data_IF_192786920466
#
_entry.id   IF_192786920466
#
_cell.length_a   1.000
_cell.length_b   1.000
_cell.length_c   1.000
_cell.angle_alpha   90.00
_cell.angle_beta   90.00
_cell.angle_gamma   90.00
#
_symmetry.space_group_name_H-M   'P 1'
#
loop_
_entity.id
_entity.type
_entity.pdbx_description
1 polymer ?
#
# COMPACT_ATOMS: atom_id res chain seq x y z
N UNK A 1 -2.15 61.78 3.76
CA UNK A 1 -1.00 61.77 2.94
C UNK A 1 -0.46 60.64 2.99
N UNK A 2 -0.26 59.71 2.17
CA UNK A 2 0.22 58.30 1.55
C UNK A 2 1.89 58.48 1.08
N UNK A 3 2.75 57.49 1.63
CA UNK A 3 3.99 57.50 1.81
C UNK A 3 4.44 56.98 -0.07
N UNK A 4 4.95 57.39 -1.13
CA UNK A 4 5.49 56.85 -2.58
C UNK A 4 6.48 56.01 -2.08
N UNK A 5 6.28 54.63 -2.78
CA UNK A 5 6.96 53.39 -2.51
C UNK A 5 8.02 53.76 -3.61
N UNK A 6 9.70 53.84 -3.38
CA UNK A 6 10.25 54.15 -4.19
C UNK A 6 10.76 52.44 -5.29
N UNK A 7 10.89 52.53 -6.34
CA UNK A 7 11.45 51.58 -7.30
C UNK A 7 12.71 50.63 -7.16
N UNK A 8 13.08 49.73 -6.36
CA UNK A 8 14.27 49.09 -6.67
C UNK A 8 14.72 48.27 -7.91
N UNK A 9 15.73 48.89 -8.71
CA UNK A 9 15.33 48.34 -9.67
C UNK A 9 16.36 46.71 -9.29
N UNK A 10 15.58 45.65 -10.54
CA UNK A 10 16.15 44.17 -10.26
C UNK A 10 17.39 44.22 -10.68
N UNK A 11 18.66 43.82 -10.48
CA UNK A 11 19.59 43.01 -11.20
C UNK A 11 19.27 42.09 -11.82
N UNK A 12 19.88 42.04 -12.99
CA UNK A 12 19.79 40.62 -13.90
C UNK A 12 21.15 39.94 -13.54
N UNK A 13 20.72 38.57 -12.38
CA UNK A 13 22.06 37.79 -12.48
C UNK A 13 21.58 36.71 -13.53
N UNK A 14 22.14 36.70 -14.91
CA UNK A 14 22.76 36.00 -15.30
C UNK A 14 23.60 34.59 -14.74
N UNK A 15 22.72 33.24 -14.28
CA UNK A 15 23.16 32.05 -13.83
C UNK A 15 23.78 31.51 -15.28
N UNK A 16 24.65 30.90 -14.95
CA UNK A 16 25.68 30.38 -16.48
C UNK A 16 25.33 28.90 -16.22
N UNK A 17 24.34 28.25 -16.55
CA UNK A 17 24.39 26.92 -16.36
C UNK A 17 25.57 25.81 -17.31
N UNK A 18 26.55 25.58 -16.04
CA UNK A 18 27.33 24.28 -16.25
C UNK A 18 26.62 23.38 -15.97
N UNK A 19 27.22 22.47 -17.84
CA UNK A 19 26.55 20.69 -17.68
C UNK A 19 27.01 20.50 -17.09
N UNK A 20 26.85 19.59 -15.74
CA UNK A 20 27.37 18.17 -14.73
C UNK A 20 26.81 17.33 -15.62
N UNK A 21 28.14 16.42 -16.45
CA UNK A 21 28.30 15.23 -16.59
C UNK A 21 26.93 14.15 -16.02
N UNK A 22 26.28 13.95 -16.81
CA UNK A 22 25.24 12.72 -16.44
C UNK A 22 25.66 11.28 -16.27
N UNK A 23 26.64 11.46 -15.03
CA UNK A 23 26.72 10.24 -14.21
C UNK A 23 25.91 8.82 -14.42
N UNK A 24 26.08 8.03 -15.68
CA UNK A 24 25.05 7.12 -15.61
C UNK A 24 24.80 6.24 -14.14
N UNK A 25 23.80 6.65 -13.87
CA UNK A 25 22.74 6.13 -12.80
C UNK A 25 22.48 4.51 -13.45
N UNK A 26 22.77 3.13 -13.91
CA UNK A 26 22.64 2.18 -14.22
C UNK A 26 20.93 2.24 -12.96
N UNK A 27 19.79 1.83 -14.26
CA UNK A 27 18.25 1.77 -13.47
C UNK A 27 18.54 0.89 -12.97
N UNK A 28 19.36 0.56 -11.56
CA UNK A 28 19.14 -0.76 -10.39
C UNK A 28 17.72 -1.08 -10.35
N UNK A 29 17.12 -2.23 -11.01
CA UNK A 29 15.45 -2.32 -10.83
C UNK A 29 15.86 -2.77 -8.91
N UNK A 30 14.93 -2.37 -8.44
CA UNK A 30 14.82 -2.27 -7.00
C UNK A 30 14.92 -3.56 -6.99
N UNK A 31 16.26 -4.28 -5.75
CA UNK A 31 16.66 -5.23 -5.48
C UNK A 31 15.46 -6.56 -4.59
N UNK A 32 14.45 -5.94 -4.59
CA UNK A 32 13.49 -6.23 -3.86
C UNK A 32 13.89 -6.57 -2.25
N UNK A 33 12.95 -6.65 -1.57
CA UNK A 33 13.09 -6.77 0.07
C UNK A 33 13.62 -7.78 0.84
N UNK A 34 14.24 -9.21 -0.17
CA UNK A 34 14.81 -9.94 0.58
C UNK A 34 15.87 -10.51 -0.61
N UNK A 35 17.26 -10.77 -0.11
CA UNK A 35 18.59 -10.75 -0.87
C UNK A 35 19.12 -11.87 -0.27
N UNK A 36 20.23 -12.43 -1.26
CA UNK A 36 21.02 -13.60 -0.44
C UNK A 36 20.56 -14.50 0.37
N UNK A 37 21.08 -15.30 1.15
CA UNK A 37 20.39 -16.41 2.00
C UNK A 37 18.70 -16.37 2.34
N UNK A 38 18.70 -15.31 2.70
CA UNK A 38 17.31 -15.03 3.24
C UNK A 38 16.37 -15.02 1.62
N UNK A 39 16.34 -14.42 0.70
CA UNK A 39 15.70 -14.89 -0.56
C UNK A 39 15.99 -16.32 -0.85
N UNK A 40 16.81 -17.03 -1.00
CA UNK A 40 17.34 -18.46 -0.92
C UNK A 40 16.12 -19.10 0.24
N UNK A 41 16.08 -19.25 0.96
CA UNK A 41 15.15 -19.88 2.32
C UNK A 41 13.84 -19.81 1.94
N UNK A 42 13.16 -18.39 1.29
CA UNK A 42 12.04 -18.04 1.00
C UNK A 42 11.65 -18.74 -0.38
N UNK A 43 12.69 -18.61 -1.11
CA UNK A 43 12.51 -19.44 -2.16
C UNK A 43 12.19 -21.05 -1.98
N UNK A 44 13.10 -21.68 -1.15
CA UNK A 44 13.02 -22.98 -0.76
C UNK A 44 11.44 -22.95 -0.15
N UNK A 45 11.12 -22.54 0.51
CA UNK A 45 9.39 -22.64 1.68
C UNK A 45 8.35 -22.32 0.47
N UNK A 46 8.53 -21.72 -1.06
CA UNK A 46 7.71 -21.55 -1.57
C UNK A 46 6.76 -22.67 -1.58
N UNK A 47 7.34 -23.58 -2.13
CA UNK A 47 6.42 -25.18 -2.44
C UNK A 47 5.77 -25.42 -1.54
N UNK A 48 5.85 -25.12 -0.43
CA UNK A 48 5.21 -25.49 1.01
C UNK A 48 4.38 -24.63 0.97
N UNK A 49 4.27 -23.34 1.19
CA UNK A 49 3.48 -22.18 1.15
C UNK A 49 2.33 -22.66 -0.03
N UNK A 50 2.82 -23.14 -0.92
CA UNK A 50 1.96 -23.23 -2.18
C UNK A 50 1.15 -24.77 -1.73
N UNK A 51 1.37 -25.50 -0.95
CA UNK A 51 0.61 -26.79 -1.07
C UNK A 51 -0.84 -26.54 0.13
N UNK A 52 -0.01 -25.55 1.29
CA UNK A 52 -0.27 -25.02 2.19
C UNK A 52 -1.89 -24.18 1.98
N UNK A 53 -1.81 -23.50 0.39
CA UNK A 53 -2.67 -22.48 0.44
C UNK A 53 -3.93 -23.14 -0.26
N UNK A 54 -3.14 -24.49 -1.00
CA UNK A 54 -4.61 -25.38 -1.72
C UNK A 54 -5.22 -26.18 -0.81
N UNK A 55 -3.89 -26.92 0.48
CA UNK A 55 -4.91 -27.82 1.73
C UNK A 55 -5.42 -26.64 2.48
N UNK A 56 -5.45 -25.45 2.19
CA UNK A 56 -6.63 -24.17 3.43
C UNK A 56 -5.70 -24.21 4.69
N UNK A 57 -4.59 -24.71 4.94
CA UNK A 57 -3.79 -24.62 6.04
C UNK A 57 -2.60 -22.94 6.12
N UNK A 58 -2.76 -22.10 5.16
CA UNK A 58 -1.59 -21.09 4.73
C UNK A 58 -1.23 -20.53 5.77
N UNK A 59 -2.32 -20.13 6.53
CA UNK A 59 -2.17 -19.58 8.02
C UNK A 59 -0.84 -20.06 9.07
N UNK A 60 -1.01 -21.23 9.04
CA UNK A 60 -0.33 -22.57 9.86
C UNK A 60 1.16 -22.47 8.93
N UNK A 61 1.68 -23.23 7.95
CA UNK A 61 2.49 -22.73 7.18
C UNK A 61 3.07 -21.81 7.03
N UNK A 62 2.50 -20.44 6.94
CA UNK A 62 3.09 -18.85 7.43
C UNK A 62 3.46 -18.82 8.78
N UNK A 63 3.25 -19.38 9.32
CA UNK A 63 3.42 -19.12 10.91
C UNK A 63 4.95 -19.88 11.08
N UNK A 64 4.92 -21.46 10.60
CA UNK A 64 5.78 -22.01 10.90
C UNK A 64 7.32 -20.95 10.04
N UNK A 65 6.65 -20.97 8.59
CA UNK A 65 8.02 -20.36 7.85
C UNK A 65 8.33 -19.29 8.68
N UNK A 66 7.76 -18.49 9.33
CA UNK A 66 8.13 -17.11 9.86
C UNK A 66 8.78 -17.60 11.34
N UNK A 67 8.80 -18.74 11.66
CA UNK A 67 9.32 -18.85 13.15
C UNK A 67 10.79 -19.50 12.26
N UNK A 68 11.04 -20.48 11.43
CA UNK A 68 11.83 -20.62 11.14
C UNK A 68 12.83 -20.26 10.62
N UNK A 69 12.18 -18.79 9.93
CA UNK A 69 12.75 -18.04 9.47
C UNK A 69 13.84 -16.64 10.56
N UNK A 70 12.79 -16.46 11.67
CA UNK A 70 13.36 -15.48 12.89
C UNK A 70 14.40 -16.55 13.64
N UNK A 71 14.29 -17.89 13.24
CA UNK A 71 15.43 -18.32 13.77
C UNK A 71 16.67 -18.75 13.30
N UNK A 72 16.40 -18.77 11.84
CA UNK A 72 17.68 -18.16 10.89
C UNK A 72 18.25 -17.27 10.75
N UNK A 73 17.45 -16.29 10.91
CA UNK A 73 17.65 -14.51 10.42
C UNK A 73 17.57 -13.48 11.87
N UNK A 74 18.15 -13.80 13.12
CA UNK A 74 17.96 -12.57 14.09
C UNK A 74 17.06 -11.32 13.92
N UNK A 75 16.17 -11.59 14.40
CA UNK A 75 15.50 -9.41 14.27
C UNK A 75 16.44 -8.98 14.56
N UNK A 76 17.68 -9.03 15.37
CA UNK A 76 18.63 -7.94 15.99
C UNK A 76 19.80 -7.88 14.92
N UNK A 77 19.72 -9.00 13.87
CA UNK A 77 20.48 -8.42 13.21
C UNK A 77 20.10 -7.85 11.43
N UNK A 78 20.70 -6.34 11.68
CA UNK A 78 20.25 -5.39 10.22
C UNK A 78 20.00 -6.22 9.10
N UNK A 79 19.19 -5.82 8.06
CA UNK A 79 18.46 -6.89 7.17
C UNK A 79 19.54 -6.73 6.11
N UNK A 80 20.40 -5.34 6.39
CA UNK A 80 21.49 -5.91 5.09
C UNK A 80 22.87 -6.54 5.45
N UNK A 81 22.82 -7.00 6.42
CA UNK A 81 23.96 -8.22 6.87
C UNK A 81 23.32 -9.53 7.17
N UNK A 82 23.97 -10.40 6.32
CA UNK A 82 23.87 -11.54 5.98
C UNK A 82 24.44 -12.53 7.11
N UNK A 83 24.03 -13.38 8.07
CA UNK A 83 24.76 -14.75 8.46
C UNK A 83 25.42 -15.48 7.80
N UNK A 84 26.71 -15.52 9.16
CA UNK A 84 27.61 -16.59 8.21
C UNK A 84 27.10 -18.21 7.97
N UNK A 85 27.16 -18.64 6.92
CA UNK A 85 26.49 -19.94 6.24
C UNK A 85 27.14 -21.12 7.29
N UNK A 86 27.82 -21.09 8.21
CA UNK A 86 28.35 -21.90 9.48
C UNK A 86 27.32 -21.55 10.28
N UNK A 87 26.60 -20.29 10.88
CA UNK A 87 25.44 -20.20 11.50
C UNK A 87 24.13 -20.61 11.20
N UNK A 88 23.75 -20.79 9.53
CA UNK A 88 22.62 -20.97 9.21
C UNK A 88 22.60 -22.55 8.80
N UNK A 89 24.02 -23.31 8.99
CA UNK A 89 23.88 -24.72 8.99
C UNK A 89 23.62 -25.22 9.83
N UNK A 90 24.28 -24.58 11.17
CA UNK A 90 24.07 -25.35 13.04
C UNK A 90 22.46 -25.18 13.30
N UNK A 91 22.15 -24.62 12.62
CA UNK A 91 20.06 -24.35 13.25
C UNK A 91 19.63 -24.96 12.88
N UNK A 92 18.43 -26.17 13.94
CA UNK A 92 17.71 -26.94 13.74
C UNK A 92 16.88 -26.04 13.40
N UNK A 93 15.64 -26.33 12.54
CA UNK A 93 14.38 -25.72 11.99
C UNK A 93 13.07 -26.42 12.66
N UNK A 94 13.38 -28.02 13.21
CA UNK A 94 12.36 -28.40 13.96
C UNK A 94 12.57 -28.67 14.90
N UNK A 95 13.76 -28.52 15.86
CA UNK A 95 13.87 -28.59 17.12
C UNK A 95 12.66 -27.22 18.08
N UNK A 96 11.94 -27.75 18.93
CA UNK A 96 11.19 -26.27 19.66
C UNK A 96 12.06 -25.34 19.86
N UNK A 97 11.70 -24.23 19.94
CA UNK A 97 12.34 -22.59 20.21
C UNK A 97 12.26 -22.89 21.61
N UNK A 98 13.44 -22.76 22.50
CA UNK A 98 12.92 -21.88 24.06
C UNK A 98 12.29 -20.68 23.98
N UNK A 99 11.63 -21.01 24.86
CA UNK A 99 10.95 -19.90 25.21
C UNK A 99 11.49 -18.43 25.58
N UNK A 100 11.55 -17.68 24.86
CA UNK A 100 12.35 -16.31 25.06
C UNK A 100 11.96 -15.90 26.32
N UNK A 101 12.67 -16.11 27.53
CA UNK A 101 12.66 -15.26 28.63
C UNK A 101 12.27 -13.93 28.01
N UNK A 102 11.39 -13.18 27.41
CA UNK A 102 11.48 -11.58 27.63
C UNK A 102 11.17 -11.11 28.98
N UNK A 103 12.23 -11.40 29.99
CA UNK A 103 12.22 -10.72 31.21
C UNK A 103 11.29 -8.92 31.25
N UNK A 104 10.43 -9.02 31.73
CA UNK A 104 9.39 -7.94 31.44
C UNK A 104 10.06 -6.91 32.37
N UNK A 105 10.29 -6.17 31.89
CA UNK A 105 11.48 -5.13 33.15
C UNK A 105 10.94 -4.82 34.15
N UNK A 106 11.80 -4.86 35.17
CA UNK A 106 11.13 -5.22 36.44
C UNK A 106 11.41 -3.59 36.94
N UNK A 107 9.94 -2.70 37.47
CA UNK A 107 9.93 -1.36 37.93
C UNK A 107 10.75 -0.91 39.36
N UNK A 108 11.00 -2.46 39.75
CA UNK A 108 11.82 -2.11 41.29
C UNK A 108 13.02 -1.84 40.95
N UNK A 109 13.53 -3.02 40.64
CA UNK A 109 14.96 -2.58 40.26
C UNK A 109 15.89 -1.57 38.79
N UNK A 110 15.25 -1.39 37.92
CA UNK A 110 15.32 -0.03 37.20
C UNK A 110 15.12 1.23 37.63
N UNK A 111 15.44 2.07 37.15
CA UNK A 111 14.79 3.93 37.52
C UNK A 111 14.17 3.93 36.24
N UNK A 112 13.41 5.03 36.38
CA UNK A 112 12.02 5.47 35.48
C UNK A 112 12.80 5.69 34.31
N UNK A 113 13.84 6.17 34.08
CA UNK A 113 14.33 6.56 32.64
C UNK A 113 14.37 5.27 31.96
N UNK A 114 15.79 4.39 32.49
CA UNK A 114 16.11 2.90 32.21
C UNK A 114 15.00 2.39 32.13
N UNK A 115 13.48 2.10 32.58
CA UNK A 115 12.13 1.21 32.43
C UNK A 115 11.36 1.79 31.27
N UNK A 116 11.64 2.83 31.28
CA UNK A 116 10.76 3.69 29.83
C UNK A 116 11.74 3.05 28.61
N UNK A 117 13.18 3.50 29.23
CA UNK A 117 14.26 3.15 28.08
C UNK A 117 13.79 1.76 27.31
N UNK A 118 13.84 0.87 28.30
CA UNK A 118 13.35 -0.15 27.76
C UNK A 118 12.33 -1.25 27.29
N UNK A 119 11.17 -0.61 27.95
CA UNK A 119 9.64 -0.73 27.34
C UNK A 119 9.89 -0.32 26.03
N UNK A 120 10.11 1.20 25.24
CA UNK A 120 10.41 1.21 24.10
C UNK A 120 11.19 0.34 23.40
N UNK A 121 11.97 0.07 23.79
CA UNK A 121 13.17 -0.99 23.17
C UNK A 121 12.33 -2.52 22.73
N UNK A 122 11.29 -3.06 23.78
CA UNK A 122 10.76 -3.84 23.24
C UNK A 122 9.60 -3.33 22.28
N UNK A 123 8.98 -2.45 22.20
CA UNK A 123 7.75 -1.95 21.48
C UNK A 123 8.10 -2.01 20.21
N UNK A 124 9.48 -1.35 20.02
CA UNK A 124 10.65 -1.07 18.54
C UNK A 124 10.49 -2.47 18.45
N UNK A 125 11.44 -3.30 18.72
CA UNK A 125 11.10 -4.52 18.46
C UNK A 125 9.87 -5.48 17.90
N UNK A 126 8.77 -5.30 18.89
CA UNK A 126 7.50 -5.89 18.44
C UNK A 126 7.48 -5.14 17.02
N UNK A 127 7.10 -3.69 16.66
CA UNK A 127 6.98 -3.50 15.57
C UNK A 127 7.63 -4.07 14.54
N UNK A 128 9.37 -3.64 14.63
CA UNK A 128 10.04 -4.84 13.61
C UNK A 128 9.61 -6.08 13.45
N UNK A 129 9.50 -6.61 14.24
CA UNK A 129 8.87 -8.09 14.00
C UNK A 129 7.70 -8.13 13.29
N UNK A 130 6.96 -7.22 13.51
CA UNK A 130 5.56 -7.54 12.98
C UNK A 130 5.28 -6.80 11.44
N UNK A 131 6.41 -5.85 11.51
CA UNK A 131 7.28 -5.07 10.15
C UNK A 131 7.29 -6.54 9.04
N UNK A 132 8.35 -6.94 9.50
CA UNK A 132 8.97 -8.36 8.69
C UNK A 132 8.27 -8.96 8.44
N UNK A 133 7.08 -9.57 9.39
CA UNK A 133 6.31 -10.66 9.43
C UNK A 133 5.15 -10.75 8.13
N UNK A 134 5.08 -9.06 8.03
CA UNK A 134 4.11 -8.45 6.96
C UNK A 134 5.13 -8.74 6.18
N UNK A 135 6.37 -8.51 5.75
CA UNK A 135 7.52 -8.41 4.14
C UNK A 135 7.48 -10.21 4.05
N UNK A 136 7.43 -10.85 4.74
CA UNK A 136 7.27 -12.08 4.72
C UNK A 136 5.92 -12.54 3.96
N UNK A 137 4.74 -12.82 4.38
CA UNK A 137 3.03 -12.48 4.42
C UNK A 137 3.19 -12.21 2.82
N UNK A 138 3.63 -11.03 2.91
CA UNK A 138 3.19 -10.33 1.16
C UNK A 138 3.78 -10.95 0.37
N UNK A 139 5.09 -11.23 0.74
CA UNK A 139 6.42 -11.54 -0.37
C UNK A 139 6.01 -13.36 -1.07
N UNK A 140 5.64 -14.09 -0.14
CA UNK A 140 4.79 -15.27 0.07
C UNK A 140 3.50 -15.29 -1.13
N UNK A 141 2.52 -14.41 -0.68
CA UNK A 141 1.37 -14.19 -1.09
C UNK A 141 1.92 -14.08 -2.96
N UNK A 142 2.65 -12.45 -2.86
CA UNK A 142 2.71 -12.62 -4.67
C UNK A 142 3.62 -13.52 -5.04
N UNK A 143 4.34 -14.21 -4.15
CA UNK A 143 4.99 -15.27 -5.54
C UNK A 143 3.77 -16.70 -5.90
N UNK A 144 3.35 -16.42 -4.88
CA UNK A 144 2.01 -17.22 -5.09
C UNK A 144 0.59 -17.33 -6.00
N UNK A 145 0.74 -15.81 -6.30
CA UNK A 145 -0.07 -15.41 -7.58
C UNK A 145 0.79 -15.39 -8.61
N UNK A 146 1.48 -14.96 -8.53
CA UNK A 146 2.88 -14.95 -10.05
C UNK A 146 3.27 -16.10 -10.50
N UNK A 147 2.91 -17.48 -9.90
CA UNK A 147 3.47 -18.75 -10.65
C UNK A 147 2.34 -19.67 -10.73
N UNK A 148 0.85 -19.07 -10.30
CA UNK A 148 -0.68 -19.88 -10.60
C UNK A 148 -1.06 -18.95 -11.75
N UNK A 149 -0.87 -17.52 -12.20
CA UNK A 149 -0.96 -16.74 -12.92
C UNK A 149 -2.41 -15.80 -12.42
N UNK A 150 -2.24 -15.86 -11.15
CA UNK A 150 -3.50 -15.23 -10.17
C UNK A 150 -3.88 -13.73 -10.81
N UNK A 151 -4.35 -12.97 -11.42
CA UNK A 151 -4.37 -11.52 -11.81
C UNK A 151 -5.04 -11.20 -10.12
N UNK A 152 -3.87 -9.95 -9.35
CA UNK A 152 -4.69 -9.51 -8.47
C UNK A 152 -5.92 -9.01 -8.79
N UNK A 153 -6.49 -7.93 -9.88
CA UNK A 153 -7.91 -7.77 -10.13
C UNK A 153 -8.82 -8.96 -10.41
N UNK A 154 -8.34 -10.31 -10.30
CA UNK A 154 -9.31 -11.23 -10.89
C UNK A 154 -9.92 -11.38 -9.52
N UNK A 155 -9.00 -11.60 -8.18
CA UNK A 155 -9.57 -11.36 -6.89
C UNK A 155 -10.81 -10.18 -6.82
N UNK A 156 -11.15 -9.90 -7.48
CA UNK A 156 -11.73 -8.28 -7.49
C UNK A 156 -13.93 -8.97 -8.25
N UNK A 157 -14.29 -7.59 -8.64
CA UNK A 157 -15.24 -8.14 -8.94
C UNK A 157 -15.84 -9.12 -10.40
N UNK A 158 -14.91 -9.27 -11.14
CA UNK A 158 -14.94 -10.45 -11.93
C UNK A 158 -15.03 -12.24 -11.55
N UNK A 159 -14.52 -12.51 -10.16
CA UNK A 159 -14.83 -13.68 -9.73
C UNK A 159 -15.67 -14.01 -9.46
N UNK A 160 -16.11 -15.01 -10.26
CA UNK A 160 -17.82 -15.55 -10.26
C UNK A 160 -18.04 -16.22 -9.05
N UNK A 161 -17.05 -16.53 -7.77
CA UNK A 161 -17.64 -16.63 -6.76
C UNK A 161 -17.65 -15.35 -5.77
N UNK A 162 -17.41 -14.11 -6.19
CA UNK A 162 -17.31 -12.84 -5.51
C UNK A 162 -19.35 -12.70 -4.91
N UNK A 163 -19.77 -13.11 -5.72
CA UNK A 163 -21.06 -12.99 -4.93
C UNK A 163 -21.84 -14.21 -4.33
N UNK A 164 -21.06 -15.38 -4.52
CA UNK A 164 -21.37 -16.19 -3.34
C UNK A 164 -20.78 -15.88 -2.15
N UNK A 165 -19.95 -15.65 -1.83
CA UNK A 165 -18.89 -14.67 -0.96
C UNK A 165 -19.82 -13.53 -0.32
N UNK A 166 -19.83 -12.76 -0.89
CA UNK A 166 -21.01 -11.43 -0.70
C UNK A 166 -22.32 -12.28 0.43
N UNK A 167 -22.72 -13.20 -0.31
CA UNK A 167 -24.11 -13.79 0.41
C UNK A 167 -23.58 -14.67 1.41
N UNK A 168 -22.62 -15.42 1.64
CA UNK A 168 -22.20 -15.95 2.81
C UNK A 168 -21.70 -15.28 3.73
N UNK A 169 -21.00 -14.43 3.57
CA UNK A 169 -20.65 -13.14 4.84
C UNK A 169 -21.64 -12.27 5.04
N UNK A 170 -22.91 -12.25 4.82
CA UNK A 170 -23.80 -11.32 4.75
C UNK A 170 -23.17 -10.07 4.39
N UNK A 171 -21.94 -9.38 3.74
CA UNK A 171 -22.24 -8.15 3.32
C UNK A 171 -23.25 -8.13 2.50
N UNK A 172 -23.77 -6.78 2.23
CA UNK A 172 -24.94 -6.26 1.51
C UNK A 172 -23.56 -5.90 0.17
N UNK A 173 -24.04 -6.27 -1.21
CA UNK A 173 -24.05 -5.76 -1.96
C UNK A 173 -24.09 -4.22 -2.22
N UNK A 174 -22.87 -2.99 -2.02
CA UNK A 174 -23.19 -1.78 -1.83
C UNK A 174 -23.20 -0.92 -2.92
N UNK A 175 -24.51 -0.67 -2.92
CA UNK A 175 -25.52 0.38 -3.77
C UNK A 175 -24.43 1.06 -4.81
N UNK A 176 -24.71 0.86 -5.69
CA UNK A 176 -23.46 2.14 -6.63
C UNK A 176 -23.61 3.08 -5.83
N UNK A 177 -22.90 4.36 -6.21
CA UNK A 177 -22.77 5.39 -5.83
C UNK A 177 -22.99 6.79 -6.66
N UNK A 178 -24.25 7.29 -7.40
CA UNK A 178 -23.66 8.40 -8.69
C UNK A 178 -22.31 9.15 -7.90
N UNK A 179 -21.75 9.22 -8.84
CA UNK A 179 -20.23 10.34 -9.35
C UNK A 179 -21.14 11.45 -9.63
N UNK A 180 -20.13 12.79 -9.26
CA UNK A 180 -19.93 13.75 -9.40
C UNK A 180 -19.41 13.75 -11.15
N UNK A 181 -20.23 14.96 -11.82
CA UNK A 181 -19.31 15.57 -12.85
C UNK A 181 -17.82 15.37 -12.45
N UNK A 182 -17.78 15.97 -11.75
CA UNK A 182 -15.71 16.52 -11.71
C UNK A 182 -15.49 15.38 -11.60
N UNK A 183 -15.79 14.23 -10.54
CA UNK A 183 -15.21 13.27 -10.35
C UNK A 183 -14.92 12.24 -11.67
N UNK A 184 -15.55 12.24 -12.95
CA UNK A 184 -15.72 11.88 -14.00
C UNK A 184 -14.66 12.24 -14.43
N UNK A 185 -14.92 14.09 -14.73
CA UNK A 185 -13.90 14.62 -15.31
C UNK A 185 -12.52 14.57 -15.18
N UNK A 186 -12.17 14.22 -14.00
CA UNK A 186 -10.58 14.36 -13.44
C UNK A 186 -10.13 13.10 -14.02
N UNK A 187 -10.79 12.45 -14.22
CA UNK A 187 -9.86 10.49 -14.79
C UNK A 187 -9.24 11.08 -15.86
N UNK A 188 -9.81 11.53 -16.84
CA UNK A 188 -9.37 12.31 -18.39
C UNK A 188 -8.62 13.08 -18.09
N UNK A 189 -8.65 14.03 -17.30
CA UNK A 189 -7.86 15.12 -17.10
C UNK A 189 -6.51 15.52 -15.75
N UNK A 190 -6.11 13.88 -15.60
CA UNK A 190 -5.53 13.56 -14.75
C UNK A 190 -4.18 13.85 -14.68
N UNK A 191 -3.41 14.21 -16.43
CA UNK A 191 -1.75 15.08 -16.68
C UNK A 191 -2.18 16.71 -15.89
N UNK A 192 -3.03 16.63 -16.52
CA UNK A 192 -2.90 18.56 -16.60
C UNK A 192 -3.57 18.72 -14.81
N UNK A 193 -3.85 17.94 -13.88
CA UNK A 193 -4.10 18.40 -12.66
C UNK A 193 -2.90 18.12 -12.13
N UNK A 194 -1.95 17.16 -12.48
CA UNK A 194 -0.74 17.11 -11.85
C UNK A 194 0.01 18.06 -12.36
N UNK A 195 0.07 18.74 -13.14
CA UNK A 195 1.00 20.02 -14.27
C UNK A 195 0.97 20.85 -13.47
N UNK A 196 -0.64 20.99 -13.10
CA UNK A 196 -0.96 22.34 -12.27
C UNK A 196 -0.35 22.02 -10.63
N UNK A 197 -0.51 20.87 -10.42
CA UNK A 197 -0.03 20.87 -8.71
C UNK A 197 1.33 20.86 -8.57
N UNK A 198 2.29 20.76 -9.85
CA UNK A 198 3.55 20.87 -9.90
C UNK A 198 4.16 22.24 -10.18
N UNK A 199 3.34 23.13 -11.21
CA UNK A 199 3.21 24.22 -11.13
C UNK A 199 2.91 25.07 -9.94
N UNK A 200 2.14 24.97 -9.01
CA UNK A 200 1.92 25.24 -7.56
C UNK A 200 2.48 25.01 -6.69
N UNK A 201 2.94 23.75 -6.34
CA UNK A 201 3.75 23.47 -5.57
C UNK A 201 5.39 23.35 -5.47
N UNK A 202 5.57 22.97 -6.49
CA UNK A 202 6.84 22.95 -7.33
C UNK A 202 7.33 21.12 -7.00
N UNK A 203 8.68 20.89 -6.82
CA UNK A 203 9.10 19.41 -6.29
C UNK A 203 8.92 19.08 -4.56
N UNK A 204 7.75 18.80 -4.31
CA UNK A 204 7.13 18.14 -3.45
C UNK A 204 8.00 16.84 -2.68
N UNK A 205 9.38 16.78 -2.49
CA UNK A 205 9.58 15.44 -1.73
C UNK A 205 9.47 14.80 0.00
N UNK A 206 8.40 16.30 0.53
CA UNK A 206 8.43 16.25 1.99
C UNK A 206 6.75 16.13 2.25
N UNK A 207 5.71 16.40 1.20
CA UNK A 207 3.76 16.69 1.72
C UNK A 207 3.23 15.92 1.24
N UNK A 208 3.57 14.28 1.11
CA UNK A 208 3.06 13.45 0.57
C UNK A 208 1.22 13.27 0.61
N UNK A 209 0.85 13.33 2.64
CA UNK A 209 -0.08 13.60 2.93
C UNK A 209 -1.19 14.64 2.67
N UNK A 210 -0.76 15.87 2.23
CA UNK A 210 -1.30 16.98 1.66
C UNK A 210 -1.78 16.83 -0.09
N UNK A 211 -0.72 16.42 -0.80
CA UNK A 211 -1.19 15.98 -2.27
C UNK A 211 -2.49 15.48 -2.83
N UNK A 212 -3.21 14.94 -1.97
CA UNK A 212 -4.44 14.13 -2.11
C UNK A 212 -5.50 15.14 -2.38
N UNK A 213 -5.83 16.15 -1.10
CA UNK A 213 -6.30 17.40 -1.34
C UNK A 213 -6.14 18.90 -2.14
N UNK A 214 -5.10 18.84 -2.35
CA UNK A 214 -4.76 19.92 -3.15
C UNK A 214 -5.06 19.07 -4.81
N UNK A 215 -4.81 18.17 -5.33
CA UNK A 215 -5.00 17.76 -6.27
C UNK A 215 -7.00 17.75 -6.10
N UNK A 216 -7.65 17.48 -5.80
CA UNK A 216 -9.08 17.39 -5.22
C UNK A 216 -9.54 19.08 -5.52
N UNK A 217 -9.28 19.80 -4.70
CA UNK A 217 -9.06 20.96 -4.75
C UNK A 217 -8.66 21.98 -6.46
N UNK A 218 -7.92 21.84 -7.04
CA UNK A 218 -7.18 21.97 -8.13
C UNK A 218 -8.39 21.31 -9.78
N UNK A 219 -8.69 20.37 -9.43
CA UNK A 219 -9.86 19.56 -9.92
C UNK A 219 -10.74 20.11 -9.82
N UNK A 220 -11.29 20.33 -8.76
CA UNK A 220 -12.60 21.71 -8.54
C UNK A 220 -12.79 23.14 -9.17
N UNK A 221 -11.29 23.33 -9.02
CA UNK A 221 -11.18 24.98 -9.53
C UNK A 221 -11.12 24.66 -11.27
N UNK A 222 -10.58 23.81 -11.58
CA UNK A 222 -10.30 23.59 -13.41
C UNK A 222 -11.72 23.03 -13.38
N UNK A 223 -12.57 22.06 -13.09
CA UNK A 223 -13.99 21.71 -13.72
C UNK A 223 -14.80 23.14 -13.31
N UNK A 224 -15.03 24.00 -12.74
CA UNK A 224 -15.73 25.23 -12.49
C UNK A 224 -15.31 25.99 -13.65
N UNK A 225 -14.06 26.24 -14.05
CA UNK A 225 -13.85 27.24 -14.91
C UNK A 225 -14.16 26.54 -16.65
N UNK A 226 -14.58 25.40 -16.82
CA UNK A 226 -15.49 24.50 -17.89
C UNK A 226 -17.17 25.57 -18.18
N UNK A 227 -16.99 25.41 -19.21
CA UNK A 227 -18.78 26.19 -20.03
C UNK A 227 -19.31 24.97 -19.01
N UNK A 228 -21.02 26.22 -19.01
CA UNK A 228 -21.89 25.44 -18.15
C UNK A 228 -22.11 24.27 -18.78
N UNK A 229 -21.99 24.07 -20.35
CA UNK A 229 -22.55 22.81 -21.37
C UNK A 229 -21.52 22.02 -21.11
N UNK A 230 -20.68 22.36 -21.32
CA UNK A 230 -19.88 21.06 -21.07
C UNK A 230 -19.63 20.35 -19.39
N UNK A 231 -19.92 21.18 -18.63
CA UNK A 231 -19.96 20.66 -17.20
C UNK A 231 -21.57 19.83 -17.25
N UNK A 232 -22.43 20.28 -17.98
CA UNK A 232 -24.12 19.28 -18.14
C UNK A 232 -23.91 18.04 -18.56
N UNK A 233 -22.71 18.08 -20.03
CA UNK A 233 -22.67 16.94 -20.68
C UNK A 233 -21.76 16.25 -19.62
N UNK A 234 -20.93 16.68 -19.00
CA UNK A 234 -20.26 15.43 -17.80
C UNK A 234 -20.90 14.80 -16.45
N UNK A 235 -22.26 15.71 -16.28
CA UNK A 235 -23.04 15.09 -15.27
C UNK A 235 -24.13 14.39 -16.43
N UNK A 236 -24.59 14.22 -17.21
CA UNK A 236 -24.97 13.55 -17.92
C UNK A 236 -24.40 11.83 -18.55
N UNK A 237 -23.21 11.97 -18.57
CA UNK A 237 -22.35 10.93 -18.92
C UNK A 237 -22.43 9.98 -17.25
N UNK A 238 -22.33 10.43 -15.98
CA UNK A 238 -22.21 9.95 -15.22
C UNK A 238 -23.25 9.65 -14.45
N UNK A 239 -24.57 10.43 -14.86
CA UNK A 239 -25.89 9.78 -15.24
C UNK A 239 -26.30 8.43 -15.52
N UNK A 240 -25.54 8.12 -17.30
CA UNK A 240 -25.71 7.41 -17.98
C UNK A 240 -24.72 6.05 -17.18
N UNK A 241 -23.79 6.41 -17.14
CA UNK A 241 -23.14 5.10 -16.40
C UNK A 241 -23.21 4.42 -14.90
N UNK A 242 -24.08 5.39 -14.26
CA UNK A 242 -24.99 5.36 -12.47
C UNK A 242 -26.01 4.53 -13.28
N UNK A 243 -26.87 4.65 -13.87
CA UNK A 243 -28.18 3.98 -14.44
C UNK A 243 -27.61 2.80 -14.84
N UNK A 244 -26.48 2.39 -15.69
CA UNK A 244 -25.68 0.96 -16.42
C UNK A 244 -25.29 0.36 -15.03
N UNK A 245 -24.71 1.02 -13.80
CA UNK A 245 -24.21 0.49 -12.56
C UNK A 245 -25.87 -0.11 -11.60
N UNK A 246 -26.15 0.67 -11.99
CA UNK A 246 -27.34 0.24 -11.20
C UNK A 246 -28.51 -1.02 -11.47
N UNK A 247 -28.62 -0.97 -13.43
CA UNK A 247 -28.76 -2.48 -13.35
C UNK A 247 -28.27 -3.22 -13.75
N UNK A 248 -27.14 -3.64 -13.52
CA UNK A 248 -26.20 -4.29 -13.17
C UNK A 248 -26.30 -4.61 -11.30
N UNK A 249 -26.47 -4.26 -10.51
CA UNK A 249 -26.59 -4.33 -9.14
C UNK A 249 -28.31 -4.93 -9.43
N UNK A 250 -29.20 -3.87 -9.52
CA UNK A 250 -30.83 -4.62 -9.43
C UNK A 250 -30.20 -6.61 -10.07
N UNK A 251 -29.58 -6.65 -11.35
CA UNK A 251 -29.79 -8.03 -11.67
C UNK A 251 -28.95 -8.80 -10.79
N UNK A 252 -27.82 -8.56 -9.72
CA UNK A 252 -26.83 -9.59 -9.45
C UNK A 252 -27.63 -9.64 -7.94
N UNK A 253 -28.60 -8.49 -7.50
CA UNK A 253 -29.26 -8.52 -5.92
C UNK A 253 -30.57 -9.07 -5.81
N UNK A 254 -30.85 -10.59 -6.55
CA UNK A 254 -32.41 -10.95 -6.47
C UNK A 254 -33.34 -10.77 -4.93
N UNK A 255 -32.62 -10.54 -3.84
CA UNK A 255 -33.08 -10.04 -2.58
C UNK A 255 -33.75 -9.41 -2.40
N UNK A 256 -33.33 -8.12 -3.18
CA UNK A 256 -34.50 -6.80 -3.33
C UNK A 256 -35.34 -6.71 -4.41
N UNK A 257 -35.98 -7.32 -5.24
CA UNK A 257 -36.80 -8.12 -5.65
C UNK A 257 -38.01 -8.47 -4.83
N UNK A 258 -37.88 -9.18 -3.73
CA UNK A 258 -38.99 -10.05 -3.32
C UNK A 258 -39.44 -8.67 -1.97
N UNK A 259 -39.05 -8.19 -1.85
CA UNK A 259 -39.67 -7.64 -0.82
C UNK A 259 -40.80 -6.18 -1.19
N UNK A 260 -41.31 -5.83 -2.83
CA UNK A 260 -41.99 -4.96 -3.04
C UNK A 260 -43.00 -5.65 -3.16
N UNK A 261 -43.99 -7.24 -2.72
CA UNK A 261 -44.44 -7.49 -3.20
C UNK A 261 -45.50 -7.75 -1.77
N UNK A 262 -45.12 -7.58 -0.31
CA UNK A 262 -45.94 -7.84 0.79
C UNK A 262 -46.38 -7.08 1.29
N UNK A 263 -47.51 -6.37 1.23
CA UNK A 263 -48.14 -5.12 1.59
C UNK A 263 -49.86 -5.54 0.73
#
# INVERSE_FOLDING_TARGET
>A
MRPKYQDRKFSSFRYTFETKECLGTKFMVNPGAFRGARKEFLMNEKANYSAAVAGGYAADALAQIQRRYFKRFPIDLPHDEEPSPETLNSIDDDAADPEPEIDEPNPQRLTIEEFAAAMQHIEDRKKLLNFHKGQIKRWLAYQHMKDNDLDPKESGAFNPYHALMTRLTGKEVVRPRCKTGANMWRKTHREHIEAELKRRLGDLKGKRDRLAAERDKIAREMFGRLDLEEQRDWKTMVLAEHDELMKEYCSESPVSAGLIYQT
#
